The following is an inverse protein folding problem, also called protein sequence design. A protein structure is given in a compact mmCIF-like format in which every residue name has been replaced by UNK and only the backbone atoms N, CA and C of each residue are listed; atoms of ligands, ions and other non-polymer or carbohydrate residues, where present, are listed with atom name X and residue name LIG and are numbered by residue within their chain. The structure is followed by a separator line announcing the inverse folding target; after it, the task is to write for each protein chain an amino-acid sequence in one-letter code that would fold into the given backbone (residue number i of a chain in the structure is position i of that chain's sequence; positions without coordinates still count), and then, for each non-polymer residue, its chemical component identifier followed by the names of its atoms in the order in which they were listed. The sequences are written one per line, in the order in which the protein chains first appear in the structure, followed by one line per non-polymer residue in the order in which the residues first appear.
data_IF_062931176386
#
_entry.id   IF_062931176386
#
_cell.length_a   1.000
_cell.length_b   1.000
_cell.length_c   1.000
_cell.angle_alpha   90.00
_cell.angle_beta   90.00
_cell.angle_gamma   90.00
#
_symmetry.space_group_name_H-M   'P 1'
#
loop_
_entity.id
_entity.type
_entity.pdbx_description
1 polymer ?
#
# COMPACT_ATOMS: atom_id res chain seq x y z
N UNK A 1 1.89 22.95 -16.29
CA UNK A 1 1.78 21.92 -16.98
C UNK A 1 2.84 21.17 -15.73
N UNK A 2 3.67 21.39 -14.81
CA UNK A 2 5.02 20.64 -13.85
C UNK A 2 4.66 19.42 -12.80
N UNK A 3 3.25 19.22 -12.53
CA UNK A 3 2.45 18.16 -11.65
C UNK A 3 1.36 16.84 -12.39
N UNK A 4 1.75 17.21 -13.62
CA UNK A 4 0.52 16.10 -14.35
C UNK A 4 0.75 14.67 -13.82
N UNK A 5 1.85 13.98 -13.76
CA UNK A 5 1.28 12.63 -12.81
C UNK A 5 1.03 12.48 -11.85
N UNK A 6 1.56 13.94 -10.94
CA UNK A 6 1.06 13.73 -9.03
C UNK A 6 -0.54 14.20 -9.33
N UNK A 7 -0.76 15.09 -10.19
CA UNK A 7 -2.40 15.03 -10.23
C UNK A 7 -3.19 13.98 -10.47
N UNK A 8 -2.61 12.86 -11.72
CA UNK A 8 -2.99 12.14 -12.39
C UNK A 8 -3.26 11.15 -10.77
N UNK A 9 -1.71 10.52 -10.23
CA UNK A 9 -1.99 9.85 -9.39
C UNK A 9 -2.87 9.93 -8.08
N UNK A 10 -3.22 11.40 -7.89
CA UNK A 10 -4.15 11.61 -6.80
C UNK A 10 -5.69 11.84 -7.53
N UNK A 11 -5.66 11.33 -8.89
CA UNK A 11 -7.25 11.25 -8.80
C UNK A 11 -7.51 9.75 -9.16
N UNK A 12 -6.61 9.40 -9.44
CA UNK A 12 -7.03 7.85 -9.31
C UNK A 12 -7.25 7.05 -7.73
N UNK A 13 -6.39 7.38 -7.45
CA UNK A 13 -6.19 7.35 -5.87
C UNK A 13 -7.31 7.48 -5.08
N UNK A 14 -7.26 8.78 -5.40
CA UNK A 14 -8.89 9.08 -4.42
C UNK A 14 -10.39 8.81 -5.14
N UNK A 15 -10.58 8.72 -6.13
CA UNK A 15 -11.06 7.64 -7.07
C UNK A 15 -11.51 6.05 -6.53
N UNK A 16 -10.27 5.54 -6.65
CA UNK A 16 -10.55 4.30 -6.31
C UNK A 16 -10.92 4.00 -4.37
N UNK A 17 -10.35 4.86 -3.85
CA UNK A 17 -10.75 4.70 -2.70
C UNK A 17 -11.86 4.98 -2.33
N UNK A 18 -12.54 6.13 -2.73
CA UNK A 18 -13.71 6.57 -2.56
C UNK A 18 -15.04 5.50 -3.21
N UNK A 19 -14.78 5.06 -4.07
CA UNK A 19 -15.45 3.95 -5.22
C UNK A 19 -15.63 2.71 -4.56
N UNK A 20 -14.38 2.18 -3.26
CA UNK A 20 -14.14 1.15 -2.25
C UNK A 20 -15.29 1.19 -1.61
N UNK A 21 -15.18 2.05 -0.68
CA UNK A 21 -15.87 2.84 0.32
C UNK A 21 -17.35 3.11 0.01
N UNK A 22 -18.17 3.41 -0.64
CA UNK A 22 -19.40 3.43 -1.27
C UNK A 22 -19.12 1.34 -1.46
N UNK A 23 -18.60 0.94 -2.29
CA UNK A 23 -19.12 -0.30 -2.45
C UNK A 23 -19.35 -1.25 -1.15
N UNK A 24 -18.31 -1.19 -0.35
CA UNK A 24 -18.26 -1.84 1.03
C UNK A 24 -19.82 -1.11 1.84
N UNK A 25 -20.21 0.35 1.60
CA UNK A 25 -21.63 0.64 2.30
C UNK A 25 -22.43 0.07 1.60
N UNK A 26 -22.94 -0.03 0.56
CA UNK A 26 -23.85 -0.06 -0.10
C UNK A 26 -23.98 -1.88 -0.11
N UNK A 27 -22.55 -2.78 0.20
CA UNK A 27 -22.92 -4.36 -0.22
C UNK A 27 -22.84 -4.77 2.06
N UNK A 28 -22.53 -3.71 2.43
CA UNK A 28 -22.18 -4.44 4.10
C UNK A 28 -23.81 -4.97 4.41
N UNK A 29 -23.25 -6.13 5.18
CA UNK A 29 -23.81 -6.83 5.92
C UNK A 29 -23.81 -6.65 7.49
N UNK A 30 -23.01 -6.07 8.00
CA UNK A 30 -22.75 -5.20 9.26
C UNK A 30 -23.73 -4.08 9.68
N UNK A 31 -23.37 -3.78 10.63
CA UNK A 31 -23.70 -1.85 11.15
C UNK A 31 -22.76 -1.27 10.25
N UNK A 32 -23.00 0.07 9.98
CA UNK A 32 -22.03 1.43 9.71
C UNK A 32 -20.83 1.26 10.62
N UNK A 33 -20.67 1.18 11.54
CA UNK A 33 -19.07 1.76 12.44
C UNK A 33 -18.92 -0.06 12.31
N UNK A 34 -19.27 -0.94 12.61
CA UNK A 34 -18.18 -2.10 12.18
C UNK A 34 -17.69 -1.86 10.53
N UNK A 35 -18.92 -1.66 9.39
CA UNK A 35 -18.74 -1.49 8.22
C UNK A 35 -16.89 -0.21 8.15
N UNK A 36 -17.38 0.72 8.53
CA UNK A 36 -15.69 1.56 8.83
C UNK A 36 -15.37 1.43 8.94
N UNK A 37 -14.67 0.15 10.35
CA UNK A 37 -13.70 0.15 10.87
C UNK A 37 -13.00 -1.33 9.90
N UNK A 38 -13.86 -2.16 9.39
CA UNK A 38 -13.64 -3.21 8.36
C UNK A 38 -12.78 -2.28 6.97
N UNK A 39 -13.69 -1.39 6.79
CA UNK A 39 -12.67 -0.99 5.64
C UNK A 39 -10.95 -0.40 6.09
N UNK A 40 -10.54 0.23 6.65
CA UNK A 40 -9.70 0.45 7.71
C UNK A 40 -8.75 -0.49 8.01
N UNK A 41 -9.21 -1.78 8.06
CA UNK A 41 -8.50 -3.06 8.26
C UNK A 41 -7.56 -3.97 7.48
N UNK A 42 -8.29 -3.23 5.84
CA UNK A 42 -7.29 -3.83 4.92
C UNK A 42 -6.01 -3.29 4.84
N UNK A 43 -5.11 -3.66 4.68
CA UNK A 43 -3.64 -3.12 4.51
C UNK A 43 -3.53 -2.05 3.23
N UNK A 44 -4.57 -2.48 2.02
CA UNK A 44 -4.53 -2.27 1.09
C UNK A 44 -5.07 -1.04 0.46
N UNK A 45 -6.01 -0.64 1.67
CA UNK A 45 -7.28 0.40 1.90
C UNK A 45 -6.12 1.63 2.42
N UNK A 46 -5.21 1.13 3.36
CA UNK A 46 -4.67 1.65 4.41
C UNK A 46 -3.18 2.39 3.52
N UNK A 47 -2.85 1.91 2.50
CA UNK A 47 -1.91 2.00 1.59
C UNK A 47 -2.05 2.43 0.82
N UNK A 48 -3.07 2.52 -0.11
CA UNK A 48 -3.40 3.21 -1.12
C UNK A 48 -4.08 4.56 -0.38
N UNK A 49 -4.52 4.98 0.66
CA UNK A 49 -4.54 6.31 1.33
C UNK A 49 -3.55 7.04 1.14
N UNK A 50 -2.49 5.64 1.91
CA UNK A 50 -0.80 6.81 1.97
C UNK A 50 -0.21 7.59 0.86
N UNK A 51 -0.20 6.37 -0.40
CA UNK A 51 -0.17 7.08 -1.62
C UNK A 51 -1.10 8.35 -1.96
N UNK A 52 -2.03 8.17 -2.23
CA UNK A 52 -2.88 9.09 -2.52
C UNK A 52 -2.80 10.28 -1.26
N UNK A 53 -2.39 10.00 -0.14
CA UNK A 53 -1.92 11.61 0.96
C UNK A 53 -0.72 12.07 0.07
N UNK A 54 0.41 11.37 -0.41
CA UNK A 54 1.45 11.27 -0.70
C UNK A 54 1.06 12.63 -1.78
N UNK A 55 0.62 12.01 -3.05
CA UNK A 55 0.08 12.61 -4.09
C UNK A 55 -0.38 14.05 -3.96
N UNK A 56 -1.59 13.90 -3.10
CA UNK A 56 -2.09 15.34 -2.49
C UNK A 56 -0.95 16.25 -2.01
N UNK A 57 -0.33 15.89 -1.67
CA UNK A 57 0.57 16.67 -0.58
C UNK A 57 1.63 17.39 -1.17
N UNK A 58 1.97 16.73 -2.52
CA UNK A 58 2.57 16.64 -3.51
C UNK A 58 2.18 17.68 -4.68
N UNK A 59 0.99 17.57 -4.95
CA UNK A 59 0.07 18.84 -5.76
C UNK A 59 0.20 20.08 -4.94
N UNK A 60 -0.77 19.93 -3.98
CA UNK A 60 -1.00 21.03 -3.51
C UNK A 60 0.38 21.95 -2.48
N UNK A 61 1.79 21.23 -2.60
CA UNK A 61 2.95 21.41 -2.08
C UNK A 61 2.36 21.56 -0.06
N UNK A 62 1.44 20.84 0.33
CA UNK A 62 1.32 20.88 1.67
C UNK A 62 2.36 20.60 2.80
N UNK A 63 3.58 21.61 3.50
CA UNK A 63 4.83 21.56 3.95
C UNK A 63 4.28 21.72 5.33
N UNK A 64 3.07 21.69 5.87
CA UNK A 64 2.76 21.50 7.24
C UNK A 64 2.70 20.05 7.79
N UNK A 65 2.58 20.15 8.93
CA UNK A 65 2.48 18.67 9.62
C UNK A 65 1.35 18.44 9.79
N UNK A 66 1.03 16.96 9.65
CA UNK A 66 1.78 15.64 9.17
C UNK A 66 2.28 16.28 7.75
N UNK A 67 2.15 16.62 6.95
CA UNK A 67 2.34 16.14 5.39
C UNK A 67 3.81 16.15 5.29
N UNK A 68 4.23 17.40 6.06
CA UNK A 68 5.94 17.44 5.99
C UNK A 68 6.91 16.29 5.97
N UNK A 69 5.93 15.08 6.67
CA UNK A 69 6.77 13.59 6.34
C UNK A 69 7.15 12.98 5.16
N UNK A 70 5.76 13.43 4.54
CA UNK A 70 6.20 12.97 2.78
C UNK A 70 7.37 13.51 2.01
N UNK A 71 7.82 14.20 2.09
CA UNK A 71 9.22 15.02 2.04
C UNK A 71 9.92 15.01 2.81
N UNK A 72 10.33 13.50 3.32
CA UNK A 72 11.43 12.92 3.76
C UNK A 72 11.98 12.24 3.48
N UNK A 73 13.40 12.19 3.17
CA UNK A 73 14.10 11.32 2.58
C UNK A 73 13.83 10.15 2.04
N UNK A 74 13.81 9.18 1.37
CA UNK A 74 13.39 8.09 1.05
C UNK A 74 11.53 7.58 1.36
N UNK A 75 11.16 8.62 1.66
CA UNK A 75 9.37 8.20 1.77
C UNK A 75 8.81 7.42 0.62
N UNK A 76 9.30 7.75 -0.41
CA UNK A 76 8.62 7.67 -2.13
C UNK A 76 9.22 6.06 -2.08
N UNK A 77 10.26 5.55 -1.90
CA UNK A 77 10.63 4.23 -1.65
C UNK A 77 10.52 3.35 -1.22
N UNK A 78 9.71 3.98 0.21
CA UNK A 78 9.14 2.88 1.06
C UNK A 78 7.74 2.74 0.80
N UNK A 79 6.78 3.86 0.06
CA UNK A 79 5.60 3.92 -0.12
C UNK A 79 5.32 2.75 -1.41
N UNK A 80 6.56 2.88 -2.32
CA UNK A 80 7.16 2.04 -3.74
C UNK A 80 6.58 0.38 -3.19
N UNK A 81 7.47 0.18 -2.16
CA UNK A 81 7.41 -0.93 -1.42
C UNK A 81 6.55 -1.56 -0.81
N UNK A 82 5.76 -0.88 -0.55
CA UNK A 82 4.47 -1.02 0.30
C UNK A 82 2.96 -1.19 -0.52
N UNK A 83 3.10 -0.60 -1.56
CA UNK A 83 2.11 -0.77 -2.82
C UNK A 83 2.56 -1.67 -3.40
N UNK A 84 3.68 -2.09 -4.13
CA UNK A 84 4.12 -3.08 -4.67
C UNK A 84 3.74 -4.75 -4.19
N UNK A 85 4.00 -4.70 -2.28
CA UNK A 85 3.79 -5.79 -1.64
C UNK A 85 2.40 -5.82 -1.91
N UNK A 86 1.24 -4.51 -1.66
CA UNK A 86 -0.18 -4.74 -1.82
C UNK A 86 -0.50 -5.46 -3.11
N UNK A 87 -0.39 -4.65 -4.12
CA UNK A 87 -0.18 -5.99 -5.72
C UNK A 87 -0.05 -7.32 -5.43
N UNK A 88 1.34 -7.50 -5.53
CA UNK A 88 1.97 -8.74 -5.12
C UNK A 88 1.45 -9.57 -4.23
N UNK A 89 1.13 -9.44 -2.88
CA UNK A 89 0.06 -10.38 -2.72
C UNK A 89 -1.26 -10.69 -3.00
N UNK A 90 -1.64 -9.40 -4.01
CA UNK A 90 -3.19 -10.26 -4.20
C UNK A 90 -3.38 -10.42 -5.33
N UNK A 91 -2.35 -10.40 -6.11
CA UNK A 91 -1.92 -11.54 -7.53
C UNK A 91 -1.86 -12.88 -7.00
N UNK A 92 -0.78 -12.91 -6.14
CA UNK A 92 -0.41 -14.74 -5.99
C UNK A 92 -1.06 -14.64 -5.09
N UNK A 93 -1.69 -14.21 -3.80
CA UNK A 93 -2.74 -15.30 -2.76
C UNK A 93 -3.88 -14.26 -2.73
N UNK A 94 -4.65 -13.73 -3.68
CA UNK A 94 -6.13 -13.13 -3.12
C UNK A 94 -6.74 -13.25 -4.69
N UNK A 95 -6.49 -13.35 -5.93
CA UNK A 95 -6.78 -13.58 -6.94
C UNK A 95 -7.72 -14.59 -7.85
N UNK A 96 -7.30 -15.48 -7.08
CA UNK A 96 -8.13 -16.66 -7.05
C UNK A 96 -8.83 -16.88 -6.50
N UNK A 97 -9.24 -16.44 -5.08
CA UNK A 97 -10.56 -16.60 -4.28
C UNK A 97 -11.28 -15.58 -4.04
N UNK A 98 -10.74 -14.04 -4.50
CA UNK A 98 -11.64 -13.38 -4.96
C UNK A 98 -12.00 -13.09 -6.34
N UNK A 99 -13.10 -13.32 -6.63
CA UNK A 99 -13.97 -13.10 -7.78
C UNK A 99 -14.79 -11.83 -8.46
N UNK A 100 -14.58 -10.67 -7.99
CA UNK A 100 -15.44 -9.47 -8.21
C UNK A 100 -16.21 -9.45 -9.60
N UNK A 101 -16.88 -8.88 -9.97
CA UNK A 101 -17.81 -8.30 -10.79
C UNK A 101 -18.08 -6.83 -11.20
N UNK A 102 -18.54 -6.35 -11.97
CA UNK A 102 -19.30 -5.15 -12.26
C UNK A 102 -18.02 -4.21 -12.24
N UNK A 103 -18.11 -2.52 -11.32
CA UNK A 103 -17.68 -2.06 -10.99
C UNK A 103 -16.44 -2.05 -9.84
N UNK A 104 -17.01 -3.26 -8.94
CA UNK A 104 -16.79 -3.81 -7.84
C UNK A 104 -14.64 -4.20 -8.46
N UNK A 105 -14.74 -5.03 -9.76
CA UNK A 105 -13.83 -5.39 -10.64
C UNK A 105 -12.89 -4.71 -11.02
N UNK A 106 -13.30 -3.63 -11.27
CA UNK A 106 -12.90 -2.01 -12.12
C UNK A 106 -11.84 -1.43 -10.51
N UNK A 107 -12.71 -1.44 -9.73
CA UNK A 107 -12.01 -0.89 -8.16
C UNK A 107 -11.23 -1.53 -7.99
N UNK A 108 -11.23 -2.79 -7.72
CA UNK A 108 -10.30 -4.00 -7.49
C UNK A 108 -9.25 -4.08 -8.32
N UNK A 109 -8.78 -3.96 -9.33
CA UNK A 109 -7.45 -3.66 -10.31
C UNK A 109 -7.07 -2.37 -10.18
N UNK A 110 -7.88 -1.41 -10.05
CA UNK A 110 -7.25 0.18 -9.50
C UNK A 110 -6.49 -0.18 -8.43
N UNK A 111 -7.16 -0.61 -7.40
CA UNK A 111 -6.22 -0.92 -5.88
C UNK A 111 -5.31 -1.98 -5.89
N UNK A 112 -4.89 -2.60 -6.66
CA UNK A 112 -3.94 -4.10 -6.45
C UNK A 112 -3.63 -3.97 -7.76
N UNK A 113 -3.79 -3.31 -8.76
CA UNK A 113 -2.92 -3.54 -10.44
C UNK A 113 -2.37 -1.77 -11.04
N UNK A 114 -3.34 -1.32 -11.33
CA UNK A 114 -3.00 0.22 -11.43
C UNK A 114 -2.01 0.85 -11.04
N UNK A 115 -2.75 1.33 -9.79
CA UNK A 115 -2.40 1.95 -8.93
C UNK A 115 -0.58 1.34 -8.55
N UNK A 116 -0.48 0.24 -7.71
CA UNK A 116 0.92 -0.03 -7.77
C UNK A 116 1.67 -0.08 -8.72
N UNK A 117 1.49 -0.52 -10.26
CA UNK A 117 2.23 -0.31 -11.17
C UNK A 117 2.75 1.18 -11.73
N UNK A 118 1.62 2.40 -11.62
CA UNK A 118 1.61 3.95 -11.50
C UNK A 118 2.83 4.41 -10.84
N UNK A 119 2.64 3.85 -9.15
CA UNK A 119 3.55 4.21 -8.41
C UNK A 119 5.04 3.73 -7.93
N UNK A 120 5.18 2.68 -9.03
CA UNK A 120 6.21 2.39 -9.64
C UNK A 120 7.02 3.27 -10.93
N UNK A 121 5.97 3.22 -11.90
CA UNK A 121 6.71 4.41 -12.97
C UNK A 121 6.86 5.48 -12.19
N UNK A 122 6.40 6.48 -11.17
CA UNK A 122 6.35 7.55 -10.77
C UNK A 122 7.57 7.31 -10.14
N UNK A 123 8.13 6.32 -9.66
CA UNK A 123 9.42 6.31 -8.35
C UNK A 123 10.48 5.83 -9.23
N UNK A 124 10.33 5.27 -10.27
CA UNK A 124 11.15 5.15 -11.38
C UNK A 124 11.79 6.35 -12.25
N UNK A 125 10.57 7.31 -12.30
CA UNK A 125 10.93 8.76 -12.74
C UNK A 125 11.58 9.90 -11.78
N UNK A 126 11.22 9.89 -10.85
CA UNK A 126 11.37 10.74 -9.28
C UNK A 126 12.45 10.24 -8.39
N UNK A 127 13.17 9.45 -8.59
CA UNK A 127 13.63 8.75 -7.64
C UNK A 127 14.79 9.49 -7.36
N UNK A 128 15.63 9.82 -6.29
CA UNK A 128 17.00 10.55 -6.01
C UNK A 128 17.74 10.26 -5.01
N UNK A 129 19.31 10.20 -5.13
CA UNK A 129 20.21 9.40 -4.05
C UNK A 129 19.80 9.61 -3.11
N UNK A 130 18.87 10.44 -2.35
CA UNK A 130 18.80 10.39 -1.02
C UNK A 130 17.58 9.38 -0.61
N UNK A 131 16.92 9.59 -1.76
CA UNK A 131 15.73 8.63 -1.41
C UNK A 131 15.89 6.85 -1.52
N UNK A 132 17.42 6.52 -1.53
CA UNK A 132 17.77 5.05 -1.27
C UNK A 132 18.51 4.90 -0.49
N UNK A 133 17.77 5.81 1.00
CA UNK A 133 18.93 5.25 2.08
C UNK A 133 18.31 4.08 3.34
N UNK A 134 19.09 3.15 3.66
CA UNK A 134 18.11 1.99 4.11
C UNK A 134 17.77 2.36 5.45
N UNK A 135 18.82 3.69 6.39
CA UNK A 135 18.44 4.38 7.28
C UNK A 135 16.62 4.77 7.39
N UNK A 136 16.37 5.11 6.17
CA UNK A 136 14.78 5.85 5.99
C UNK A 136 13.64 4.57 6.01
N UNK A 137 14.10 3.07 5.56
CA UNK A 137 13.49 2.67 5.49
C UNK A 137 13.14 1.48 6.56
N UNK A 138 13.78 1.16 7.73
CA UNK A 138 14.11 0.63 9.21
C UNK A 138 12.93 1.16 9.77
N UNK A 139 12.84 2.86 9.94
CA UNK A 139 11.54 4.21 10.43
C UNK A 139 10.18 3.21 10.03
N UNK A 140 10.20 3.03 8.22
CA UNK A 140 8.79 2.73 7.78
C UNK A 140 8.42 1.16 8.25
N UNK A 141 9.02 0.18 8.20
CA UNK A 141 9.00 -1.06 8.75
C UNK A 141 7.69 -1.31 10.10
N UNK A 142 7.74 0.21 11.04
CA UNK A 142 6.85 0.08 11.85
C UNK A 142 5.39 0.24 11.54
N UNK A 143 4.95 0.76 10.42
CA UNK A 143 3.84 0.73 9.60
C UNK A 143 3.40 -0.42 9.52
N UNK A 144 3.95 -1.68 8.43
CA UNK A 144 3.59 -3.22 8.74
C UNK A 144 3.64 -3.79 9.79
N UNK A 145 4.03 -3.60 10.47
CA UNK A 145 4.39 -4.17 11.89
C UNK A 145 3.47 -3.27 13.01
N UNK A 146 2.78 -2.55 12.79
CA UNK A 146 1.61 -1.82 13.44
C UNK A 146 0.49 -2.56 13.05
N UNK A 147 0.18 -2.29 11.32
CA UNK A 147 -0.78 -3.58 10.80
C UNK A 147 -1.16 -4.49 11.29
N UNK A 148 -0.44 -5.46 11.13
CA UNK A 148 -0.07 -6.75 11.53
C UNK A 148 -0.89 -6.90 13.18
N UNK A 149 -0.19 -6.32 14.25
CA UNK A 149 -0.16 -6.47 15.64
C UNK A 149 -1.89 -6.06 15.73
N UNK A 150 -2.16 -4.72 15.29
CA UNK A 150 -3.55 -4.26 14.89
C UNK A 150 -4.62 -5.60 14.55
N UNK A 151 -4.07 -5.99 13.26
CA UNK A 151 -5.24 -6.88 12.11
C UNK A 151 -5.42 -8.30 13.35
N UNK A 152 -4.19 -8.78 14.21
CA UNK A 152 -4.26 -9.93 14.96
C UNK A 152 -5.23 -9.95 16.13
N UNK A 153 -4.93 -8.83 16.93
CA UNK A 153 -5.67 -8.30 18.07
C UNK A 153 -6.84 -8.07 17.87
N UNK A 154 -7.39 -7.37 16.17
CA UNK A 154 -8.88 -6.82 16.39
C UNK A 154 -9.47 -8.71 15.98
N UNK A 155 -8.65 -9.09 14.49
CA UNK A 155 -9.34 -10.64 14.37
C UNK A 155 -9.93 -11.63 15.86
N UNK A 156 -8.69 -11.49 17.09
CA UNK A 156 -9.27 -12.49 17.76
C UNK A 156 -10.37 -11.95 18.56
N UNK A 157 -10.81 -10.40 18.79
CA UNK A 157 -11.89 -9.95 19.50
C UNK A 157 -13.20 -9.88 18.72
N UNK A 158 -12.52 -9.23 17.47
CA UNK A 158 -13.75 -9.16 16.56
C UNK A 158 -14.40 -10.49 15.51
N UNK A 159 -13.57 -11.64 15.44
CA UNK A 159 -13.61 -12.86 14.33
C UNK A 159 -13.38 -12.50 13.48
N UNK A 160 -13.41 -11.18 12.46
CA UNK A 160 -13.00 -10.88 11.69
C UNK A 160 -11.69 -10.76 10.90
N UNK A 161 -11.28 -11.60 10.01
CA UNK A 161 -9.60 -11.72 9.59
C UNK A 161 -9.75 -11.04 8.03
N UNK A 162 -9.40 -10.20 7.46
CA UNK A 162 -9.69 -9.11 6.03
C UNK A 162 -8.73 -10.27 5.10
N UNK A 163 -7.84 -11.20 5.89
CA UNK A 163 -7.07 -12.00 4.69
C UNK A 163 -7.09 -13.72 5.29
N UNK A 164 -7.61 -14.41 4.81
CA UNK A 164 -7.50 -15.97 4.91
C UNK A 164 -6.25 -16.05 5.26
N UNK A 165 -5.31 -16.05 5.01
CA UNK A 165 -3.78 -16.13 5.34
C UNK A 165 -3.33 -15.75 6.89
N UNK A 166 -4.27 -14.67 7.02
CA UNK A 166 -3.80 -14.32 8.50
C UNK A 166 -4.75 -15.07 9.48
N UNK A 167 -6.02 -15.80 8.95
CA UNK A 167 -7.30 -16.02 9.96
C UNK A 167 -6.53 -17.53 10.78
N UNK A 168 -5.70 -16.86 11.74
CA UNK A 168 -5.57 -17.82 12.89
C UNK A 168 -6.55 -19.20 13.74
N UNK A 169 -7.70 -18.65 13.86
CA UNK A 169 -9.30 -19.72 14.08
C UNK A 169 -8.96 -20.70 12.84
N UNK A 170 -8.48 -20.22 11.38
CA UNK A 170 -9.05 -21.04 10.26
C UNK A 170 -7.54 -22.00 10.16
N UNK A 171 -6.48 -21.20 10.16
CA UNK A 171 -4.85 -21.61 10.00
C UNK A 171 -3.54 -22.25 10.77
N UNK A 172 -4.41 -21.99 11.92
CA UNK A 172 -3.10 -21.85 13.23
C UNK A 172 -2.37 -20.97 13.56
N UNK A 173 -1.74 -20.66 14.39
CA UNK A 173 -0.70 -19.60 14.92
C UNK A 173 -0.14 -19.99 13.95
N UNK A 174 1.26 -21.30 14.08
CA UNK A 174 2.47 -21.49 12.95
C UNK A 174 2.26 -21.36 11.87
N UNK A 175 1.49 -21.42 11.05
CA UNK A 175 0.96 -20.82 9.49
C UNK A 175 0.67 -19.32 9.21
N UNK A 176 0.59 -18.80 10.40
CA UNK A 176 0.16 -17.10 10.29
C UNK A 176 1.27 -16.93 10.91
N UNK A 177 1.99 -17.28 11.50
CA UNK A 177 3.77 -16.70 11.96
C UNK A 177 4.20 -16.93 10.29
N UNK A 178 4.20 -17.98 10.03
CA UNK A 178 4.77 -18.50 8.47
C UNK A 178 4.77 -17.72 7.29
N UNK A 179 3.49 -17.28 7.44
CA UNK A 179 3.08 -16.27 6.13
C UNK A 179 3.20 -15.00 6.74
N UNK A 180 2.99 -14.56 7.62
CA UNK A 180 3.61 -12.98 8.42
C UNK A 180 5.04 -13.07 7.91
N UNK A 181 5.69 -14.00 8.39
CA UNK A 181 6.89 -14.14 7.73
C UNK A 181 7.70 -14.03 6.28
N UNK A 182 6.75 -14.91 5.72
CA UNK A 182 6.72 -14.59 3.88
C UNK A 182 6.52 -13.76 3.25
N UNK A 183 5.49 -12.46 3.97
CA UNK A 183 5.33 -11.24 3.53
C UNK A 183 6.54 -10.19 3.75
N UNK A 184 6.58 -10.45 4.85
CA UNK A 184 7.99 -9.47 5.57
C UNK A 184 9.13 -9.66 5.13
N UNK A 185 9.46 -10.69 4.74
CA UNK A 185 10.94 -11.24 4.24
C UNK A 185 10.69 -10.68 2.21
N UNK A 186 9.34 -10.81 1.81
CA UNK A 186 9.47 -10.53 0.27
C UNK A 186 8.93 -8.85 0.20
N UNK A 187 8.73 -8.35 1.32
CA UNK A 187 8.52 -6.81 1.68
C UNK A 187 9.99 -6.62 1.69
N UNK A 188 11.22 -6.81 2.43
CA UNK A 188 12.45 -6.67 2.59
C UNK A 188 12.86 -6.60 0.96
N UNK A 189 12.76 -7.62 0.78
CA UNK A 189 13.56 -7.82 -0.95
C UNK A 189 12.52 -7.26 -2.15
N UNK A 190 11.68 -6.73 -2.23
CA UNK A 190 11.33 -5.37 -2.38
C UNK A 190 11.60 -4.15 -2.26
N UNK A 191 12.15 -3.99 -1.49
CA UNK A 191 12.82 -2.75 -1.13
C UNK A 191 14.62 -2.42 -1.19
N UNK A 192 14.86 -3.75 -1.04
CA UNK A 192 16.20 -3.27 -1.55
C UNK A 192 16.82 -4.15 -2.91
N UNK A 193 15.85 -4.24 -4.00
CA UNK A 193 15.49 -4.38 -5.36
C UNK A 193 15.49 -2.90 -5.61
N UNK A 194 14.52 -2.15 -4.95
CA UNK A 194 14.31 -0.67 -5.11
C UNK A 194 15.59 -0.04 -4.90
N UNK A 195 16.47 -0.45 -4.27
CA UNK A 195 17.72 0.20 -3.86
C UNK A 195 18.54 0.26 -4.61
N UNK A 196 18.57 -1.12 -5.22
CA UNK A 196 19.80 -1.81 -6.31
C UNK A 196 19.27 -1.17 -7.67
N UNK A 197 17.79 -0.92 -8.49
CA UNK A 197 17.83 -0.39 -9.07
C UNK A 197 17.52 0.84 -9.08
N UNK A 198 17.14 1.60 -8.19
CA UNK A 198 17.86 3.25 -8.08
C UNK A 198 18.90 3.46 -8.15
N UNK A 199 19.81 2.86 -7.88
CA UNK A 199 21.14 3.02 -8.06
C UNK A 199 21.97 3.10 -9.58
N UNK A 200 20.94 2.06 -10.12
CA UNK A 200 21.04 1.85 -11.46
C UNK A 200 20.46 3.30 -12.18
N UNK A 201 19.50 3.22 -12.40
CA UNK A 201 18.79 4.54 -12.68
C UNK A 201 19.54 5.61 -12.23
N UNK A 202 19.86 6.15 -11.50
CA UNK A 202 21.07 7.60 -10.61
C UNK A 202 21.92 7.63 -12.00
N UNK A 203 22.57 6.45 -11.69
CA UNK A 203 24.20 6.61 -12.48
C UNK A 203 24.03 6.57 -14.04
N UNK A 204 22.64 6.11 -14.17
CA UNK A 204 22.53 6.35 -15.94
C UNK A 204 21.88 8.03 -16.06
N UNK A 205 21.33 8.40 -14.90
CA UNK A 205 20.84 10.11 -15.50
C UNK A 205 21.93 11.22 -15.11
N UNK A 206 23.00 10.38 -14.48
CA UNK A 206 24.25 11.26 -13.95
C UNK A 206 25.26 11.25 -15.30
N UNK A 207 25.24 10.63 -16.20
CA UNK A 207 26.22 10.48 -17.33
C UNK A 207 25.63 10.98 -18.70
N UNK A 208 24.55 11.81 -18.74
CA UNK A 208 23.75 12.33 -19.59
C UNK A 208 24.11 13.78 -19.28
#
# INVERSE_FOLDING_TARGET
MKRKLETIGLCIGWFAILAQFFLMFQNRQTDILEMVIRFFSFFTILTNILVTLYFTASVFKLKLIPFKWFFSKGTITAITAFILIVGLVYQVALRGVWQPTGLQRIVDELLHTIIPLYVLIYWCIKVRKNDLRLKSFLGWLLYPVLFIVFILARGHFSGFYPYPFLNVPEIGYEKTLLNISIVFATTLTIFTSLILIGKIIIKKQTKI
#
